data_IF_997880211956
#
_entry.id   IF_997880211956
#
_cell.length_a   1.000
_cell.length_b   1.000
_cell.length_c   1.000
_cell.angle_alpha   90.00
_cell.angle_beta   90.00
_cell.angle_gamma   90.00
#
_symmetry.space_group_name_H-M   'P 1'
#
loop_
_entity.id
_entity.type
_entity.pdbx_description
1 polymer ?
#
# COMPACT_ATOMS: atom_id res chain seq x y z
N UNK A 1 11.05 18.27 22.46
CA UNK A 1 12.11 18.67 21.17
C UNK A 1 10.81 17.94 20.73
N UNK A 2 10.00 18.91 20.49
CA UNK A 2 8.94 18.17 19.19
C UNK A 2 9.51 17.51 17.72
N UNK A 3 9.42 15.95 17.87
CA UNK A 3 9.67 15.20 16.23
C UNK A 3 8.62 15.79 15.27
N UNK A 4 9.64 16.68 14.64
CA UNK A 4 8.91 17.26 13.52
C UNK A 4 9.04 15.79 12.76
N UNK A 5 8.15 14.96 12.65
CA UNK A 5 8.09 13.46 11.85
C UNK A 5 7.33 14.53 10.33
N UNK A 6 7.50 13.73 9.67
CA UNK A 6 7.42 13.92 8.36
C UNK A 6 6.25 13.84 7.93
N UNK A 7 5.20 15.00 7.42
CA UNK A 7 3.64 14.97 7.27
C UNK A 7 3.66 13.27 6.18
N UNK A 8 4.67 13.56 5.32
CA UNK A 8 4.62 12.29 3.93
C UNK A 8 4.71 11.00 4.59
N UNK A 9 5.80 10.80 5.87
CA UNK A 9 5.72 9.66 6.87
C UNK A 9 4.69 8.77 7.27
N UNK A 10 3.70 9.82 7.68
CA UNK A 10 2.85 9.85 8.87
C UNK A 10 1.38 9.19 7.47
N UNK A 11 2.04 9.76 6.62
CA UNK A 11 0.40 9.86 5.43
C UNK A 11 1.08 8.25 4.58
N UNK A 12 1.90 8.02 4.66
CA UNK A 12 2.62 6.49 3.78
C UNK A 12 2.39 5.60 4.96
N UNK A 13 2.88 5.84 6.64
CA UNK A 13 2.18 4.38 7.61
C UNK A 13 0.84 4.21 7.35
N UNK A 14 -0.19 5.67 7.05
CA UNK A 14 -1.57 5.43 7.30
C UNK A 14 -1.86 4.69 6.14
N UNK A 15 -1.78 4.90 4.83
CA UNK A 15 -2.11 4.27 3.93
C UNK A 15 -1.55 2.38 3.96
N UNK A 16 0.03 2.37 4.12
CA UNK A 16 0.43 0.98 4.48
C UNK A 16 -0.69 0.02 5.29
N UNK A 17 -1.35 0.74 6.41
CA UNK A 17 -2.27 -0.26 6.80
C UNK A 17 -3.68 -0.02 6.58
N UNK A 18 -3.74 0.63 6.38
CA UNK A 18 -5.37 0.61 4.82
C UNK A 18 -4.97 -0.25 4.21
N UNK A 19 -4.02 -0.70 3.42
CA UNK A 19 -3.90 -1.78 2.46
C UNK A 19 -3.36 -3.12 2.86
N UNK A 20 -3.09 -2.98 4.24
CA UNK A 20 -3.14 -4.43 5.02
C UNK A 20 -4.01 -4.71 5.32
N UNK A 21 -5.34 -4.11 5.90
CA UNK A 21 -6.70 -3.71 6.39
C UNK A 21 -7.60 -4.55 5.33
N UNK A 22 -7.25 -3.56 4.12
CA UNK A 22 -7.93 -4.50 2.36
C UNK A 22 -7.62 -5.61 2.31
N UNK A 23 -6.46 -6.17 2.26
CA UNK A 23 -5.77 -6.98 2.14
C UNK A 23 -6.07 -8.61 2.85
N UNK A 24 -6.57 -7.79 4.25
CA UNK A 24 -6.84 -9.01 5.12
C UNK A 24 -8.49 -8.99 5.13
N UNK A 25 -9.36 -8.24 4.52
CA UNK A 25 -10.68 -8.26 4.42
C UNK A 25 -11.57 -8.55 2.88
N UNK A 26 -10.88 -8.58 2.14
CA UNK A 26 -10.99 -8.99 0.90
C UNK A 26 -10.17 -10.24 0.50
N UNK A 27 -11.53 -11.46 0.18
CA UNK A 27 -10.58 -12.61 -0.66
C UNK A 27 -9.55 -11.89 -2.09
N UNK A 28 -8.57 -11.71 -1.46
CA UNK A 28 -7.62 -11.79 -2.11
C UNK A 28 -6.91 -13.25 -2.81
N UNK A 29 -6.89 -14.14 -2.35
CA UNK A 29 -6.86 -15.73 -2.49
C UNK A 29 -7.84 -16.37 -2.77
N UNK A 30 -7.85 -17.23 -3.24
CA UNK A 30 -9.23 -17.85 -3.58
C UNK A 30 -10.07 -19.03 -2.78
N UNK A 31 -9.52 -19.46 -1.78
CA UNK A 31 -9.34 -20.34 -0.89
C UNK A 31 -10.15 -19.87 0.33
N UNK A 32 -10.10 -18.35 0.43
CA UNK A 32 -10.82 -17.64 1.73
C UNK A 32 -12.08 -17.24 1.60
N UNK A 33 -12.79 -17.75 2.80
CA UNK A 33 -14.51 -18.02 2.56
C UNK A 33 -14.79 -17.07 3.52
N UNK A 34 -13.77 -16.47 4.37
CA UNK A 34 -14.79 -15.89 5.72
C UNK A 34 -14.17 -14.27 5.03
N UNK A 35 -14.02 -13.99 3.86
CA UNK A 35 -13.33 -12.20 3.75
C UNK A 35 -14.48 -12.00 2.25
N UNK A 36 -14.69 -10.70 2.28
CA UNK A 36 -15.55 -10.00 1.27
C UNK A 36 -14.57 -10.49 -0.23
N UNK A 37 -16.00 -10.93 -0.78
CA UNK A 37 -15.34 -11.27 -2.40
C UNK A 37 -15.37 -10.48 -3.31
N UNK A 38 -14.50 -10.34 -4.21
CA UNK A 38 -14.23 -9.45 -5.19
C UNK A 38 -14.60 -9.64 -6.18
N UNK A 39 -15.86 -9.69 -6.83
CA UNK A 39 -16.93 -10.01 -7.75
C UNK A 39 -16.18 -9.59 -9.22
N UNK A 40 -15.74 -8.28 -8.85
CA UNK A 40 -15.14 -7.32 -10.62
C UNK A 40 -13.42 -7.63 -10.74
N UNK A 41 -12.99 -8.15 -11.78
CA UNK A 41 -11.46 -8.15 -11.61
C UNK A 41 -10.64 -6.72 -11.29
N UNK A 42 -11.16 -5.60 -12.08
CA UNK A 42 -11.26 -4.52 -12.08
C UNK A 42 -10.22 -3.99 -10.21
N UNK A 43 -11.24 -4.44 -9.35
CA UNK A 43 -10.61 -4.20 -8.29
C UNK A 43 -9.54 -5.00 -7.93
N UNK A 44 -9.20 -6.31 -7.93
CA UNK A 44 -7.65 -6.36 -7.91
C UNK A 44 -6.32 -6.01 -8.45
N UNK A 45 -6.82 -5.32 -9.80
CA UNK A 45 -5.75 -4.68 -10.58
C UNK A 45 -5.98 -3.28 -9.98
N UNK A 46 -7.01 -2.69 -9.31
CA UNK A 46 -6.39 -1.63 -8.30
C UNK A 46 -5.41 -1.67 -7.58
N UNK A 47 -6.27 -2.56 -6.20
CA UNK A 47 -5.53 -2.88 -4.96
C UNK A 47 -4.27 -3.19 -5.24
N UNK A 48 -3.48 -4.13 -6.11
CA UNK A 48 -2.28 -3.99 -6.99
C UNK A 48 -1.80 -2.77 -7.53
N UNK A 49 -2.27 -1.98 -8.11
CA UNK A 49 -1.50 -1.19 -8.35
C UNK A 49 -1.08 0.25 -7.67
N UNK A 50 -2.43 0.32 -6.57
CA UNK A 50 -2.41 1.35 -5.22
C UNK A 50 -1.07 0.93 -4.40
N UNK A 51 -0.77 -0.61 -4.41
CA UNK A 51 0.00 -1.32 -3.30
C UNK A 51 0.88 -0.81 -3.94
N UNK A 52 1.88 -0.71 -5.25
CA UNK A 52 3.07 -1.11 -6.31
C UNK A 52 3.36 0.47 -6.26
N UNK A 53 1.98 1.07 -6.60
CA UNK A 53 2.50 2.69 -6.46
C UNK A 53 2.87 3.20 -4.96
N UNK A 54 2.31 2.97 -4.14
CA UNK A 54 3.00 3.36 -2.56
C UNK A 54 4.68 3.02 -2.22
N UNK A 55 4.86 1.57 -2.50
CA UNK A 55 6.26 0.63 -2.47
C UNK A 55 6.82 1.23 -3.32
N UNK A 56 6.50 1.91 -4.54
CA UNK A 56 7.66 2.73 -5.55
C UNK A 56 8.08 4.22 -5.10
N UNK A 57 7.23 4.77 -4.65
CA UNK A 57 7.41 6.25 -4.21
C UNK A 57 7.83 5.86 -2.83
N UNK A 58 7.87 5.09 -1.85
CA UNK A 58 7.99 4.86 -0.81
C UNK A 58 9.93 4.90 -0.33
N UNK A 59 10.27 3.80 -1.79
CA UNK A 59 11.86 3.06 -2.07
C UNK A 59 11.65 4.79 -2.52
N UNK A 60 11.67 5.35 -3.10
CA UNK A 60 12.53 6.36 -3.91
C UNK A 60 12.65 7.79 -2.56
N UNK A 61 11.69 7.93 -1.74
CA UNK A 61 11.65 8.24 -0.28
C UNK A 61 13.01 7.75 0.37
N UNK A 62 13.17 6.61 0.34
CA UNK A 62 14.21 6.02 1.48
C UNK A 62 15.41 5.85 0.48
N UNK A 63 15.28 6.43 -0.66
CA UNK A 63 17.00 5.68 -1.80
C UNK A 63 17.53 7.41 -1.97
N UNK A 64 17.03 8.67 -1.19
CA UNK A 64 17.53 9.38 -0.97
C UNK A 64 18.94 10.22 -2.09
N UNK A 65 18.67 9.75 -3.46
CA UNK A 65 19.27 10.58 -4.43
C UNK A 65 20.57 9.66 -4.91
N UNK A 66 20.35 8.39 -5.07
CA UNK A 66 21.01 7.36 -6.52
C UNK A 66 20.57 7.52 -7.26
N UNK A 67 20.48 8.59 -8.20
CA UNK A 67 20.17 8.96 -9.91
C UNK A 67 21.16 7.87 -10.24
N UNK A 68 20.73 6.54 -10.25
CA UNK A 68 21.35 5.72 -11.58
C UNK A 68 21.57 6.68 -13.15
N UNK A 69 22.88 7.02 -13.27
CA UNK A 69 23.22 7.41 -14.23
C UNK A 69 23.93 6.07 -15.08
#
# INVERSE_FOLDING_TARGET
MGSNKNPYVELFEKEFHELTAIGNNFRIRHHETTKTDIEDNRYYDYFYKRCLSLISVAIKYLDNGKMLY
#
